data_IF_413990665886
#
_entry.id   IF_413990665886
#
_cell.length_a   1.000
_cell.length_b   1.000
_cell.length_c   1.000
_cell.angle_alpha   90.00
_cell.angle_beta   90.00
_cell.angle_gamma   90.00
#
_symmetry.space_group_name_H-M   'P 1'
#
loop_
_entity.id
_entity.type
_entity.pdbx_description
1 polymer ?
#
# COMPACT_ATOMS: atom_id res chain seq x y z
N UNK A 1 -32.73 9.74 -2.03
CA UNK A 1 -33.42 11.10 -2.55
C UNK A 1 -32.62 10.99 -4.27
N UNK A 2 -33.73 9.88 -5.51
CA UNK A 2 -32.90 9.88 -6.77
C UNK A 2 -32.67 10.87 -7.39
N UNK A 3 -31.71 11.06 -7.86
CA UNK A 3 -31.71 12.57 -8.85
C UNK A 3 -32.22 12.38 -10.17
N UNK A 4 -33.13 13.50 -10.34
CA UNK A 4 -33.99 13.65 -11.38
C UNK A 4 -33.18 14.28 -12.85
N UNK A 5 -32.74 13.24 -13.79
CA UNK A 5 -31.80 14.10 -14.96
C UNK A 5 -32.62 14.89 -15.41
N UNK A 6 -32.70 16.24 -15.16
CA UNK A 6 -32.99 17.46 -15.68
C UNK A 6 -31.97 17.88 -17.19
N UNK A 7 -31.09 17.71 -17.58
CA UNK A 7 -30.52 17.65 -18.73
C UNK A 7 -31.12 18.03 -20.14
N UNK A 8 -32.66 17.31 -20.27
CA UNK A 8 -33.32 17.85 -21.36
C UNK A 8 -34.18 19.30 -20.89
N UNK A 9 -35.06 19.29 -20.03
CA UNK A 9 -35.10 20.48 -19.75
C UNK A 9 -34.13 22.01 -19.25
N UNK A 10 -33.06 21.83 -19.30
CA UNK A 10 -31.91 22.70 -19.40
C UNK A 10 -31.89 23.12 -20.91
N UNK A 11 -31.74 21.79 -21.63
CA UNK A 11 -31.49 22.22 -23.57
C UNK A 11 -32.66 22.87 -23.77
N UNK A 12 -33.62 22.57 -23.18
CA UNK A 12 -34.97 23.21 -23.89
C UNK A 12 -35.28 24.42 -23.26
N UNK A 13 -34.75 25.11 -22.22
CA UNK A 13 -34.40 26.69 -21.69
C UNK A 13 -33.37 27.32 -22.47
N UNK A 14 -32.45 26.50 -23.08
CA UNK A 14 -31.04 27.21 -23.73
C UNK A 14 -31.46 27.57 -25.20
N UNK A 15 -32.23 26.43 -25.52
CA UNK A 15 -32.66 26.78 -27.17
C UNK A 15 -33.69 28.08 -27.01
N UNK A 16 -35.03 28.22 -26.06
CA UNK A 16 -35.77 29.10 -26.17
C UNK A 16 -34.87 30.66 -25.77
N UNK A 17 -33.98 30.81 -24.51
CA UNK A 17 -33.07 31.48 -24.48
C UNK A 17 -31.85 32.38 -25.59
N UNK A 18 -31.96 31.14 -26.73
CA UNK A 18 -31.47 31.53 -27.85
C UNK A 18 -32.05 32.02 -29.02
N UNK A 19 -33.45 31.96 -29.03
CA UNK A 19 -34.38 32.63 -29.45
C UNK A 19 -34.72 33.71 -29.26
N UNK A 20 -35.08 34.32 -27.84
CA UNK A 20 -35.22 35.60 -27.43
C UNK A 20 -33.97 36.68 -27.63
N UNK A 21 -32.94 36.28 -28.17
CA UNK A 21 -31.65 37.31 -28.21
C UNK A 21 -31.84 37.55 -29.96
N UNK A 22 -31.59 38.98 -30.10
CA UNK A 22 -31.52 39.53 -31.62
C UNK A 22 -30.27 39.25 -32.37
N UNK A 23 -30.72 38.91 -33.58
CA UNK A 23 -29.37 38.42 -34.39
C UNK A 23 -28.01 38.98 -34.22
N UNK A 24 -28.05 39.93 -34.06
CA UNK A 24 -26.69 41.30 -33.44
C UNK A 24 -26.11 41.02 -32.35
N UNK A 25 -26.84 40.08 -31.48
CA UNK A 25 -26.31 39.84 -30.47
C UNK A 25 -26.29 38.01 -29.78
N UNK A 26 -26.64 37.70 -30.88
CA UNK A 26 -26.32 36.17 -31.31
C UNK A 26 -24.92 35.85 -31.56
N UNK A 27 -23.87 36.26 -31.01
CA UNK A 27 -22.60 36.18 -31.12
C UNK A 27 -22.62 34.49 -31.49
N UNK A 28 -22.32 34.12 -32.56
CA UNK A 28 -22.30 33.38 -33.62
C UNK A 28 -20.84 32.69 -32.73
N UNK A 29 -21.31 31.54 -32.00
CA UNK A 29 -20.54 30.13 -31.77
C UNK A 29 -20.63 30.29 -33.22
N UNK A 30 -19.60 30.42 -33.77
CA UNK A 30 -18.84 29.91 -35.60
C UNK A 30 -18.55 28.31 -34.92
N UNK A 31 -18.97 27.82 -35.14
CA UNK A 31 -18.44 26.47 -35.11
C UNK A 31 -17.69 26.64 -36.02
N UNK A 32 -16.35 27.19 -36.38
CA UNK A 32 -15.70 27.06 -36.64
C UNK A 32 -14.65 25.14 -36.42
N UNK A 33 -15.04 24.71 -37.09
CA UNK A 33 -14.39 23.74 -37.41
C UNK A 33 -12.93 24.21 -37.25
N UNK A 34 -11.96 24.74 -36.35
CA UNK A 34 -10.99 24.49 -36.37
C UNK A 34 -10.76 22.88 -35.62
N UNK A 35 -9.75 22.01 -36.07
CA UNK A 35 -9.88 20.94 -35.12
C UNK A 35 -9.71 21.44 -33.83
N UNK A 36 -9.83 20.67 -32.71
CA UNK A 36 -9.50 20.51 -31.38
C UNK A 36 -8.22 20.72 -31.14
N UNK A 37 -7.50 22.05 -31.23
CA UNK A 37 -6.41 22.67 -31.30
C UNK A 37 -6.60 22.06 -29.54
N UNK A 38 -6.66 20.81 -29.32
CA UNK A 38 -6.71 19.98 -28.02
C UNK A 38 -5.51 20.36 -27.13
N UNK A 39 -6.22 21.46 -26.45
CA UNK A 39 -5.48 21.88 -25.20
C UNK A 39 -4.12 21.45 -24.49
N UNK A 40 -2.84 21.42 -25.17
CA UNK A 40 -2.01 20.26 -24.57
C UNK A 40 -2.16 20.05 -23.09
N UNK A 41 -2.57 20.71 -22.46
CA UNK A 41 -3.04 20.96 -20.79
C UNK A 41 -3.74 19.91 -20.63
N UNK A 42 -4.78 20.01 -21.25
CA UNK A 42 -6.05 18.78 -21.27
C UNK A 42 -5.78 17.20 -21.81
N UNK A 43 -4.80 17.37 -22.99
CA UNK A 43 -4.41 16.15 -23.03
C UNK A 43 -3.25 15.04 -21.94
N UNK A 44 -2.41 15.92 -21.17
CA UNK A 44 -1.61 15.73 -20.05
C UNK A 44 -2.34 15.47 -19.04
N UNK A 45 -3.07 16.26 -18.89
CA UNK A 45 -4.44 15.81 -16.98
C UNK A 45 -4.95 14.80 -17.54
N UNK A 46 -5.56 14.48 -18.78
CA UNK A 46 -6.16 13.22 -19.30
C UNK A 46 -4.59 11.80 -19.16
N UNK A 47 -3.88 11.94 -19.59
CA UNK A 47 -3.11 11.17 -19.50
C UNK A 47 -2.45 10.78 -18.05
N UNK A 48 -2.63 12.18 -17.29
CA UNK A 48 -1.70 11.92 -16.06
C UNK A 48 -3.26 10.59 -15.11
N UNK A 49 -4.45 11.48 -15.35
CA UNK A 49 -5.56 10.58 -14.23
C UNK A 49 -5.65 8.99 -15.07
N UNK A 50 -5.60 8.69 -16.37
CA UNK A 50 -5.43 7.53 -16.74
C UNK A 50 -3.88 6.66 -15.91
N UNK A 51 -3.19 7.53 -16.07
CA UNK A 51 -1.86 6.73 -15.29
C UNK A 51 -2.49 6.47 -14.03
N UNK A 52 -2.69 7.20 -13.58
CA UNK A 52 -3.37 7.05 -11.89
C UNK A 52 -4.37 6.27 -11.66
N UNK A 53 -4.92 5.90 -12.33
CA UNK A 53 -6.30 4.37 -12.52
C UNK A 53 -5.36 2.97 -13.03
N UNK A 54 -4.35 3.31 -13.61
CA UNK A 54 -3.36 2.06 -14.00
C UNK A 54 -2.64 1.65 -13.17
N UNK A 55 -1.76 2.25 -11.83
CA UNK A 55 -1.60 2.58 -10.80
C UNK A 55 -2.44 1.47 -9.75
N UNK A 56 -3.63 2.50 -9.57
CA UNK A 56 -4.58 2.32 -8.40
C UNK A 56 -5.31 1.19 -8.90
N UNK A 57 -5.38 0.25 -10.35
CA UNK A 57 -5.74 -0.81 -10.53
C UNK A 57 -4.59 -1.90 -10.16
N UNK A 58 -3.47 -1.74 -10.58
CA UNK A 58 -2.45 -2.42 -9.82
C UNK A 58 -2.31 -2.49 -8.41
N UNK A 59 -2.43 -1.36 -7.72
CA UNK A 59 -2.50 -2.09 -6.11
C UNK A 59 -3.64 -2.29 -5.75
N UNK A 60 -4.59 -2.45 -6.21
CA UNK A 60 -5.65 -2.53 -5.73
C UNK A 60 -5.94 -4.30 -5.65
N UNK A 61 -5.45 -4.80 -7.49
CA UNK A 61 -5.28 -6.32 -7.85
C UNK A 61 -4.41 -6.80 -6.82
N UNK A 62 -2.95 -6.12 -6.14
CA UNK A 62 -2.04 -6.55 -5.44
C UNK A 62 -2.68 -6.99 -4.06
N UNK A 63 -3.76 -5.87 -3.27
CA UNK A 63 -4.63 -5.97 -2.05
C UNK A 63 -5.12 -6.84 -2.20
N UNK A 64 -6.22 -7.52 -3.33
CA UNK A 64 -6.94 -7.93 -3.49
C UNK A 64 -6.26 -9.72 -2.91
N UNK A 65 -5.45 -9.95 -4.22
CA UNK A 65 -4.56 -11.00 -4.36
C UNK A 65 -3.89 -11.70 -2.86
N UNK A 66 -3.01 -10.08 -2.18
CA UNK A 66 -2.86 -10.26 -0.62
C UNK A 66 -3.84 -11.03 0.29
N UNK A 67 -4.71 -10.39 0.44
CA UNK A 67 -6.05 -11.14 1.05
C UNK A 67 -6.11 -12.14 0.96
N UNK A 68 -6.34 -12.34 -0.39
CA UNK A 68 -7.19 -13.84 -0.55
C UNK A 68 -5.69 -15.16 -0.37
N UNK A 69 -4.95 -15.00 -1.13
CA UNK A 69 -3.62 -15.73 -0.30
C UNK A 69 -3.38 -16.23 1.26
N UNK A 70 -3.85 -14.72 2.13
CA UNK A 70 -3.13 -14.86 3.13
C UNK A 70 -3.61 -16.06 4.13
N UNK A 71 -4.28 -16.92 4.14
CA UNK A 71 -4.40 -18.07 4.96
C UNK A 71 -4.14 -19.49 3.95
N UNK A 72 -3.59 -19.41 2.90
CA UNK A 72 -2.84 -20.30 2.50
C UNK A 72 -1.23 -20.19 2.60
N UNK A 73 -1.14 -18.94 2.62
CA UNK A 73 0.06 -18.17 3.01
C UNK A 73 0.60 -18.42 4.13
N UNK A 74 -0.24 -18.11 5.42
CA UNK A 74 0.39 -18.36 6.58
C UNK A 74 0.60 -19.84 6.91
N UNK A 75 0.06 -20.57 6.31
CA UNK A 75 0.15 -22.25 6.89
C UNK A 75 1.33 -23.27 6.34
N UNK A 76 1.84 -22.70 7.36
CA UNK A 76 3.62 -23.24 7.05
C UNK A 76 3.48 -24.72 7.57
N UNK A 77 2.48 -25.10 7.51
CA UNK A 77 2.65 -26.83 8.02
C UNK A 77 2.56 -27.81 6.32
N UNK A 78 3.51 -28.17 6.53
CA UNK A 78 3.96 -29.35 5.26
C UNK A 78 3.96 -30.96 5.49
N UNK A 79 2.78 -30.34 6.72
CA UNK A 79 2.45 -32.61 7.30
C UNK A 79 0.97 -33.00 6.14
N UNK A 80 0.44 -32.36 4.93
CA UNK A 80 -0.08 -32.76 4.11
C UNK A 80 -0.09 -32.39 3.24
N UNK A 81 0.49 -32.73 2.38
CA UNK A 81 0.01 -33.69 0.74
C UNK A 81 1.21 -34.44 0.22
N UNK A 82 1.02 -35.51 -0.58
CA UNK A 82 1.60 -36.21 -1.63
C UNK A 82 2.22 -35.72 -2.48
N UNK A 83 3.02 -35.29 -2.93
CA UNK A 83 3.95 -34.78 -4.08
C UNK A 83 3.78 -34.87 -5.42
N UNK A 84 2.59 -35.82 -5.45
CA UNK A 84 2.93 -36.80 -6.89
C UNK A 84 1.80 -35.93 -7.95
N UNK A 85 1.04 -34.62 -7.59
CA UNK A 85 0.40 -33.88 -8.45
C UNK A 85 -0.14 -32.35 -7.99
N UNK A 86 0.73 -31.58 -7.89
CA UNK A 86 0.58 -30.39 -8.35
C UNK A 86 1.42 -30.09 -9.55
N UNK A 87 0.90 -29.52 -10.90
CA UNK A 87 1.49 -28.57 -12.02
C UNK A 87 2.18 -28.12 -11.25
N UNK A 88 3.05 -27.26 -11.70
CA UNK A 88 3.94 -26.11 -11.55
C UNK A 88 2.90 -24.87 -11.89
N UNK A 89 2.36 -24.39 -11.07
CA UNK A 89 1.95 -22.93 -11.54
C UNK A 89 2.74 -21.97 -11.99
N UNK A 90 2.68 -21.21 -13.44
CA UNK A 90 3.16 -20.19 -13.04
C UNK A 90 2.14 -19.42 -12.50
N UNK A 91 2.70 -18.81 -11.00
CA UNK A 91 1.97 -17.67 -10.85
C UNK A 91 1.74 -16.11 -11.71
N UNK A 92 0.61 -16.32 -12.78
CA UNK A 92 0.67 -14.97 -13.58
C UNK A 92 -0.27 -14.03 -12.30
N UNK A 93 0.10 -13.23 -12.20
CA UNK A 93 -0.71 -11.92 -11.85
C UNK A 93 -1.63 -11.44 -12.07
N UNK A 94 -2.20 -11.46 -13.52
CA UNK A 94 -3.11 -10.84 -14.31
C UNK A 94 -4.18 -12.17 -14.13
N UNK A 95 -3.86 -13.06 -13.62
CA UNK A 95 -4.40 -14.28 -13.76
C UNK A 95 -5.98 -14.15 -12.94
N UNK A 96 -7.11 -13.98 -13.13
CA UNK A 96 -8.33 -13.89 -12.49
C UNK A 96 -9.10 -13.80 -11.27
N UNK A 97 -9.07 -13.42 -10.63
CA UNK A 97 -9.80 -13.67 -8.97
C UNK A 97 -9.72 -15.38 -8.71
N UNK A 98 -10.38 -15.70 -9.29
CA UNK A 98 -10.30 -17.34 -9.24
C UNK A 98 -9.37 -18.41 -9.00
N UNK A 99 -8.41 -17.81 -10.04
CA UNK A 99 -6.57 -18.33 -9.68
C UNK A 99 -6.45 -18.32 -8.46
N UNK A 100 -6.14 -17.12 -7.70
CA UNK A 100 -5.98 -17.14 -6.26
C UNK A 100 -6.79 -17.91 -5.02
N UNK A 101 -8.56 -17.72 -5.56
CA UNK A 101 -9.40 -18.74 -4.41
C UNK A 101 -8.99 -20.14 -4.26
N UNK A 102 -8.60 -20.43 -5.32
CA UNK A 102 -8.86 -22.04 -6.09
C UNK A 102 -7.58 -22.63 -4.88
N UNK A 103 -6.62 -21.88 -4.41
CA UNK A 103 -4.97 -22.37 -4.02
C UNK A 103 -5.64 -22.27 -2.48
N UNK A 104 -5.16 -23.45 -1.81
CA UNK A 104 -5.36 -23.80 -0.63
C UNK A 104 -3.94 -24.27 0.16
N UNK A 105 -3.09 -24.29 -0.80
CA UNK A 105 -1.79 -24.52 -0.42
C UNK A 105 -0.75 -24.02 -1.02
N UNK A 106 0.33 -23.58 -0.56
CA UNK A 106 1.57 -22.92 -1.02
C UNK A 106 2.85 -23.28 -0.36
N UNK A 107 3.46 -24.62 -1.59
CA UNK A 107 5.06 -24.14 -0.80
C UNK A 107 5.68 -22.81 -0.83
N UNK A 108 6.76 -23.51 0.20
CA UNK A 108 7.97 -22.47 0.52
C UNK A 108 8.23 -21.55 -0.76
N UNK A 109 8.35 -22.39 -1.94
CA UNK A 109 9.15 -21.32 -3.01
C UNK A 109 8.37 -20.71 -3.77
N UNK A 110 7.45 -21.21 -3.75
CA UNK A 110 5.99 -20.43 -4.18
C UNK A 110 5.42 -19.03 -3.46
N UNK A 111 5.63 -19.17 -2.11
CA UNK A 111 5.51 -17.96 -1.12
C UNK A 111 6.45 -17.07 -1.71
N UNK A 112 7.91 -17.40 -1.82
CA UNK A 112 9.30 -16.78 -1.90
C UNK A 112 8.96 -15.90 -3.16
N UNK A 113 8.52 -16.76 -3.86
CA UNK A 113 7.98 -15.93 -5.53
C UNK A 113 7.13 -14.86 -5.17
N UNK A 114 6.16 -14.97 -4.47
CA UNK A 114 5.11 -14.11 -4.30
C UNK A 114 5.37 -13.20 -3.86
N UNK A 115 6.54 -12.78 -2.81
CA UNK A 115 6.82 -11.87 -1.73
C UNK A 115 7.91 -11.20 -2.77
N UNK A 116 8.69 -11.66 -4.01
CA UNK A 116 9.55 -11.04 -4.36
C UNK A 116 8.32 -10.55 -5.50
N UNK A 117 7.63 -10.85 -6.28
CA UNK A 117 6.44 -10.25 -7.08
C UNK A 117 5.81 -9.17 -6.32
N UNK A 118 4.90 -8.79 -5.10
CA UNK A 118 4.56 -8.26 -4.42
C UNK A 118 5.44 -7.27 -4.46
N UNK A 119 6.55 -7.31 -3.84
CA UNK A 119 7.93 -6.32 -3.71
C UNK A 119 8.12 -5.53 -4.98
N UNK A 120 8.39 -6.30 -6.31
CA UNK A 120 8.26 -5.52 -7.41
C UNK A 120 7.23 -4.63 -8.05
N UNK A 121 5.99 -5.27 -7.76
CA UNK A 121 4.96 -4.84 -8.07
C UNK A 121 5.16 -3.33 -7.02
N UNK A 122 5.32 -3.35 -5.89
CA UNK A 122 5.28 -2.16 -4.95
C UNK A 122 6.38 -0.99 -5.33
N UNK A 123 7.13 -1.34 -5.51
CA UNK A 123 8.68 -0.74 -6.00
C UNK A 123 8.04 0.06 -7.47
N UNK A 124 7.72 -0.79 -8.21
CA UNK A 124 7.33 -0.05 -9.47
C UNK A 124 6.07 0.64 -9.29
N UNK A 125 5.18 0.81 -8.40
CA UNK A 125 3.84 1.13 -7.96
C UNK A 125 4.69 2.65 -7.00
N UNK A 126 5.76 2.60 -6.66
CA UNK A 126 5.97 4.03 -5.93
C UNK A 126 7.25 4.21 -6.60
N UNK A 127 7.51 4.26 -8.01
CA UNK A 127 8.43 4.88 -8.60
C UNK A 127 7.57 5.64 -9.30
N UNK A 128 6.80 4.65 -10.30
CA UNK A 128 5.76 5.26 -11.01
C UNK A 128 4.91 6.61 -10.29
N UNK A 129 4.51 6.45 -8.99
CA UNK A 129 3.83 7.44 -8.23
C UNK A 129 4.88 8.91 -8.32
N UNK A 130 5.97 8.33 -7.99
CA UNK A 130 7.34 9.40 -7.56
C UNK A 130 7.22 9.62 -8.95
N UNK A 131 7.37 9.53 -10.04
CA UNK A 131 7.64 10.10 -11.61
C UNK A 131 6.07 10.95 -11.29
N UNK A 132 5.00 10.83 -11.58
CA UNK A 132 4.13 11.14 -11.52
C UNK A 132 4.25 12.85 -10.91
N UNK A 133 4.65 12.98 -9.99
CA UNK A 133 4.66 13.92 -8.46
C UNK A 133 5.84 14.61 -9.47
N UNK A 134 7.13 14.58 -9.71
CA UNK A 134 8.09 15.25 -10.10
C UNK A 134 7.74 15.98 -11.73
N UNK A 135 6.53 15.08 -12.60
CA UNK A 135 6.16 15.71 -13.44
C UNK A 135 5.21 16.95 -13.00
N UNK A 136 4.70 16.76 -11.94
CA UNK A 136 3.50 17.91 -11.21
C UNK A 136 4.68 19.12 -11.01
N UNK A 137 5.45 18.62 -10.19
CA UNK A 137 6.42 19.84 -9.67
C UNK A 137 7.31 20.40 -11.14
N UNK A 138 7.78 19.54 -11.83
CA UNK A 138 8.38 20.31 -12.89
C UNK A 138 7.36 21.31 -13.74
N UNK A 139 6.02 21.01 -13.93
CA UNK A 139 4.71 21.87 -14.60
C UNK A 139 4.40 22.76 -13.95
N UNK A 140 4.92 22.55 -12.43
CA UNK A 140 4.13 23.94 -11.65
C UNK A 140 5.41 25.14 -11.98
N UNK A 141 6.73 24.09 -11.93
CA UNK A 141 8.02 25.59 -11.94
C UNK A 141 7.98 26.00 -13.14
N UNK A 142 7.31 25.55 -14.13
CA UNK A 142 7.43 25.78 -15.62
C UNK A 142 6.04 26.86 -15.81
N UNK A 143 5.44 26.73 -14.96
CA UNK A 143 4.13 27.86 -15.15
C UNK A 143 4.55 28.78 -14.19
N UNK A 144 5.05 28.80 -13.33
CA UNK A 144 5.70 29.85 -12.64
C UNK A 144 6.34 30.49 -13.34
N UNK A 145 7.81 30.09 -13.84
CA UNK A 145 8.69 31.00 -14.69
C UNK A 145 8.42 31.36 -15.77
N UNK A 146 6.86 30.72 -16.59
CA UNK A 146 6.44 31.32 -17.69
C UNK A 146 5.81 32.29 -17.00
N UNK A 147 4.89 32.79 -16.33
CA UNK A 147 3.76 33.72 -15.42
C UNK A 147 5.63 34.96 -15.18
N UNK A 148 7.01 34.30 -14.79
CA UNK A 148 7.96 35.19 -14.76
C UNK A 148 8.37 35.81 -15.73
N UNK A 149 8.47 35.41 -16.69
CA UNK A 149 8.34 36.24 -18.28
C UNK A 149 8.50 37.20 -18.85
N UNK A 150 8.99 38.53 -18.69
CA UNK A 150 8.64 39.90 -18.90
C UNK A 150 8.80 39.80 -20.51
N UNK A 151 7.49 39.97 -21.14
CA UNK A 151 7.01 39.99 -22.65
C UNK A 151 6.10 38.50 -23.14
N UNK A 152 5.91 37.70 -22.24
CA UNK A 152 4.70 36.69 -22.48
C UNK A 152 3.88 36.87 -22.09
N UNK A 153 3.41 37.79 -21.08
CA UNK A 153 2.25 38.09 -19.91
C UNK A 153 1.95 39.53 -21.17
N UNK A 154 2.45 40.14 -21.95
CA UNK A 154 1.62 41.29 -22.81
C UNK A 154 1.12 40.89 -24.11
N UNK A 155 2.50 39.97 -24.60
CA UNK A 155 1.13 39.44 -25.71
C UNK A 155 0.16 38.81 -25.71
N UNK A 156 -0.04 37.63 -24.30
CA UNK A 156 -1.40 37.31 -24.48
C UNK A 156 -2.10 38.01 -23.54
N UNK A 157 -1.82 39.22 -22.48
CA UNK A 157 -2.66 40.43 -22.48
C UNK A 157 -2.74 41.29 -23.81
N UNK A 158 -2.47 41.48 -24.51
CA UNK A 158 -2.63 42.42 -25.82
C UNK A 158 -4.09 41.90 -26.63
N UNK A 159 -3.94 40.80 -26.17
CA UNK A 159 -5.32 39.59 -26.97
C UNK A 159 -5.94 40.01 -25.89
N UNK A 160 -6.58 40.49 -25.07
CA UNK A 160 -7.73 40.41 -24.55
C UNK A 160 -8.24 41.71 -23.67
N UNK A 161 -6.92 42.72 -23.84
CA UNK A 161 -7.54 44.42 -23.38
C UNK A 161 -6.27 45.24 -23.67
N UNK A 162 -6.24 46.53 -24.01
CA UNK A 162 -4.90 47.60 -23.85
C UNK A 162 -4.74 48.15 -22.78
N UNK A 163 -6.32 47.77 -21.75
CA UNK A 163 -6.21 48.70 -20.25
C UNK A 163 -5.77 47.78 -19.58
N UNK A 164 -5.60 46.29 -19.82
CA UNK A 164 -5.02 45.47 -19.03
C UNK A 164 -4.18 46.04 -18.61
N UNK A 165 -2.69 46.36 -19.29
CA UNK A 165 -1.82 46.64 -19.47
C UNK A 165 -1.24 48.06 -18.13
N UNK A 166 -1.95 48.38 -17.28
CA UNK A 166 -2.12 49.38 -16.25
C UNK A 166 -2.72 48.85 -14.83
N UNK A 167 -3.00 47.61 -14.61
CA UNK A 167 -3.27 46.79 -13.61
C UNK A 167 -1.89 46.59 -12.80
N UNK A 168 -2.29 46.94 -11.92
CA UNK A 168 -1.36 46.24 -10.83
C UNK A 168 -0.84 44.58 -10.67
N UNK A 169 0.19 43.80 -10.90
CA UNK A 169 0.09 42.62 -11.04
C UNK A 169 -0.61 41.88 -10.18
N UNK A 170 -1.14 42.30 -8.89
CA UNK A 170 -1.55 41.22 -7.88
C UNK A 170 -2.91 41.69 -7.73
N UNK A 171 -3.17 42.49 -8.73
CA UNK A 171 -5.34 42.31 -9.32
C UNK A 171 -5.00 41.44 -10.85
N UNK A 172 -3.76 41.10 -11.37
CA UNK A 172 -3.68 40.41 -12.71
C UNK A 172 -4.08 38.36 -12.08
N UNK A 173 -4.37 38.07 -11.10
CA UNK A 173 -4.97 37.01 -10.90
C UNK A 173 -5.58 35.99 -11.78
N UNK A 174 -5.73 35.98 -13.21
CA UNK A 174 -6.11 35.17 -14.12
C UNK A 174 -7.67 34.31 -13.40
N UNK A 175 -8.61 34.43 -14.19
CA UNK A 175 -8.62 32.91 -13.68
C UNK A 175 -8.36 31.54 -14.42
N UNK A 176 -7.47 31.69 -15.68
CA UNK A 176 -6.21 30.75 -15.90
C UNK A 176 -5.38 30.16 -14.56
N UNK A 177 -5.37 30.72 -13.93
CA UNK A 177 -3.96 30.93 -12.92
C UNK A 177 -4.86 29.49 -11.04
N UNK A 178 -5.93 30.70 -11.10
CA UNK A 178 -7.02 29.46 -10.15
C UNK A 178 -7.39 28.23 -10.65
N UNK A 179 -7.53 28.11 -12.37
CA UNK A 179 -7.92 26.66 -12.48
C UNK A 179 -6.66 25.57 -12.06
N UNK A 180 -5.63 26.37 -12.62
CA UNK A 180 -3.84 25.59 -12.50
C UNK A 180 -4.03 25.05 -10.67
N UNK A 181 -4.28 26.27 -10.48
CA UNK A 181 -4.15 26.04 -8.60
C UNK A 181 -4.68 24.78 -8.65
N UNK A 182 -6.24 25.03 -8.18
CA UNK A 182 -7.23 23.82 -8.38
C UNK A 182 -6.52 22.61 -8.84
N UNK A 183 -5.95 22.31 -10.08
CA UNK A 183 -5.92 21.31 -11.02
C UNK A 183 -4.32 20.59 -10.30
N UNK A 184 -3.58 21.58 -9.72
CA UNK A 184 -2.22 21.14 -8.88
C UNK A 184 -2.65 20.70 -7.43
N UNK A 185 -3.67 21.27 -6.70
CA UNK A 185 -4.02 20.93 -5.78
C UNK A 185 -4.96 19.06 -5.62
N UNK A 186 -5.76 18.99 -6.81
CA UNK A 186 -6.45 18.11 -7.41
C UNK A 186 -5.39 16.75 -7.54
N UNK A 187 -4.15 17.10 -8.34
CA UNK A 187 -3.25 16.13 -8.88
C UNK A 187 -2.55 15.76 -7.78
N UNK A 188 -1.78 16.53 -6.84
CA UNK A 188 -1.15 16.62 -5.27
C UNK A 188 -2.35 15.73 -4.84
N UNK A 189 -4.01 15.77 -4.53
CA UNK A 189 -4.71 15.04 -3.85
C UNK A 189 -4.53 13.31 -4.01
N UNK A 190 -4.50 13.51 -5.40
CA UNK A 190 -4.61 11.55 -6.58
C UNK A 190 -3.19 10.80 -5.88
N UNK A 191 -1.90 11.84 -5.63
CA UNK A 191 -0.57 11.49 -5.49
C UNK A 191 -0.72 10.84 -4.21
N UNK A 192 -1.36 11.53 -3.27
CA UNK A 192 -1.25 11.19 -2.05
C UNK A 192 -2.09 9.99 -1.66
N UNK A 193 -3.64 10.03 -2.22
CA UNK A 193 -4.19 8.54 -2.21
C UNK A 193 -3.37 7.57 -2.59
N UNK A 194 -3.02 7.65 -3.84
CA UNK A 194 -2.27 6.83 -4.03
C UNK A 194 -1.40 6.36 -3.38
N UNK A 195 -0.05 7.17 -2.87
CA UNK A 195 1.06 6.52 -1.65
C UNK A 195 -0.04 6.27 -0.66
N UNK A 196 -0.98 6.49 -0.12
CA UNK A 196 -1.90 6.02 1.42
C UNK A 196 -2.20 4.97 0.97
N UNK A 197 -2.94 4.54 -0.57
CA UNK A 197 -3.12 3.08 -0.31
C UNK A 197 -1.90 2.22 -1.19
N UNK A 198 -0.68 2.46 -1.51
CA UNK A 198 0.47 1.96 -1.55
C UNK A 198 1.23 1.34 -0.44
N UNK A 199 0.57 2.30 0.71
CA UNK A 199 1.41 2.50 2.06
C UNK A 199 0.58 1.14 2.93
N UNK A 200 -0.61 1.16 2.48
CA UNK A 200 -1.69 0.28 3.36
C UNK A 200 -1.43 -0.73 2.77
N UNK A 201 -0.94 -1.16 1.72
CA UNK A 201 -1.05 -2.48 0.87
C UNK A 201 0.84 -3.08 1.28
N UNK A 202 1.49 -1.98 1.38
CA UNK A 202 3.33 -2.65 2.11
C UNK A 202 2.97 -3.31 3.17
N UNK A 203 2.13 -2.27 4.35
CA UNK A 203 1.52 -2.24 5.38
C UNK A 203 1.06 -4.20 5.28
N UNK A 204 0.36 -4.21 4.90
CA UNK A 204 -0.09 -6.20 4.78
C UNK A 204 0.31 -6.99 4.55
N UNK A 205 1.58 -7.07 3.43
CA UNK A 205 2.80 -7.41 3.41
C UNK A 205 3.61 -7.32 3.96
N UNK A 206 3.98 -6.62 4.86
CA UNK A 206 4.72 -6.23 5.98
C UNK A 206 4.67 -7.85 7.03
N UNK A 207 2.98 -7.32 7.76
CA UNK A 207 2.59 -7.95 8.53
C UNK A 207 2.77 -9.49 8.23
N UNK A 208 2.56 -10.01 6.81
CA UNK A 208 2.09 -11.46 6.18
C UNK A 208 4.25 -12.19 6.50
N UNK A 209 4.68 -11.36 6.06
CA UNK A 209 5.88 -12.01 6.10
C UNK A 209 6.91 -11.69 7.32
N UNK A 210 6.36 -10.98 8.37
CA UNK A 210 6.81 -10.78 10.20
C UNK A 210 6.15 -12.09 10.69
N UNK A 211 4.71 -12.20 10.30
CA UNK A 211 4.18 -13.78 10.74
C UNK A 211 4.59 -14.73 10.39
N UNK A 212 5.50 -15.06 9.10
CA UNK A 212 5.86 -16.11 8.52
C UNK A 212 7.22 -16.37 9.02
N UNK A 213 8.18 -15.49 9.10
CA UNK A 213 9.53 -15.08 9.59
C UNK A 213 9.33 -15.96 11.62
N UNK A 214 8.32 -14.98 11.97
CA UNK A 214 8.07 -15.60 13.32
C UNK A 214 7.78 -17.30 13.58
N UNK A 215 6.85 -17.73 12.57
CA UNK A 215 6.26 -19.05 12.59
C UNK A 215 7.71 -19.87 12.01
N UNK A 216 8.56 -19.23 10.98
CA UNK A 216 9.64 -20.44 11.07
C UNK A 216 10.90 -20.11 11.98
N UNK A 217 10.91 -19.12 13.06
CA UNK A 217 11.80 -18.99 14.07
C UNK A 217 11.30 -20.09 15.47
N UNK A 218 10.44 -19.80 15.69
CA UNK A 218 9.29 -20.86 16.31
C UNK A 218 9.66 -22.30 15.86
N UNK A 219 9.42 -22.81 14.80
CA UNK A 219 9.84 -23.94 13.96
C UNK A 219 11.14 -24.44 14.47
N UNK A 220 12.21 -23.46 14.19
CA UNK A 220 13.65 -23.98 14.56
C UNK A 220 13.70 -24.00 16.10
N UNK A 221 13.38 -22.93 17.03
CA UNK A 221 13.34 -23.01 18.02
C UNK A 221 12.49 -24.61 18.83
N UNK A 222 11.47 -24.63 17.74
CA UNK A 222 10.76 -26.53 18.55
C UNK A 222 11.76 -27.30 18.21
N UNK A 223 12.64 -27.31 16.45
CA UNK A 223 13.16 -28.86 16.03
C UNK A 223 14.50 -29.00 16.67
N UNK A 224 15.21 -28.01 17.82
CA UNK A 224 15.95 -28.12 18.66
C UNK A 224 15.50 -28.70 19.91
N UNK A 225 14.25 -28.14 20.76
CA UNK A 225 13.56 -28.44 21.62
C UNK A 225 12.64 -29.99 21.35
N UNK A 226 12.44 -30.55 20.35
CA UNK A 226 12.07 -31.84 19.91
C UNK A 226 13.12 -32.90 19.67
N UNK A 227 13.91 -32.45 19.16
CA UNK A 227 14.98 -33.01 18.96
C UNK A 227 15.39 -33.51 20.19
N UNK A 228 15.74 -32.97 21.13
CA UNK A 228 16.27 -32.87 22.84
C UNK A 228 15.20 -33.33 23.88
N UNK A 229 13.60 -33.32 23.54
CA UNK A 229 12.63 -34.24 24.04
C UNK A 229 12.52 -35.70 23.61
N UNK A 230 12.79 -35.55 22.34
CA UNK A 230 12.65 -37.38 21.78
C UNK A 230 14.15 -37.68 22.02
N UNK A 231 15.47 -37.31 22.66
CA UNK A 231 16.33 -38.03 22.87
C UNK A 231 16.12 -38.15 24.34
N UNK A 232 15.73 -37.81 24.72
CA UNK A 232 15.03 -37.69 26.37
C UNK A 232 13.95 -38.55 26.81
N UNK A 233 13.29 -38.70 25.52
CA UNK A 233 12.31 -40.24 25.65
C UNK A 233 12.77 -41.34 25.14
N UNK A 234 13.76 -41.51 23.92
CA UNK A 234 14.89 -42.70 23.99
C UNK A 234 15.74 -43.35 24.98
N UNK A 235 15.99 -42.40 26.07
CA UNK A 235 16.95 -42.17 27.10
C UNK A 235 15.56 -42.53 28.18
N UNK A 236 14.61 -42.33 27.61
CA UNK A 236 13.28 -42.79 28.96
C UNK A 236 12.91 -44.11 28.74
N UNK A 237 13.04 -44.79 27.40
CA UNK A 237 12.23 -45.73 26.86
C UNK A 237 12.43 -46.88 27.95
N UNK A 238 13.35 -47.19 28.70
CA UNK A 238 13.49 -48.29 29.93
C UNK A 238 13.21 -48.56 31.46
N UNK A 239 12.00 -48.62 31.56
CA UNK A 239 11.33 -48.00 32.95
C UNK A 239 11.26 -49.63 33.89
N UNK A 240 12.54 -50.31 34.32
CA UNK A 240 12.81 -51.24 35.11
C UNK A 240 14.47 -51.06 35.92
N UNK A 241 14.49 -50.64 36.96
CA UNK A 241 15.47 -50.07 37.82
C UNK A 241 15.63 -49.28 38.29
N UNK A 242 14.77 -48.27 38.92
CA UNK A 242 14.67 -47.36 39.91
C UNK A 242 15.15 -48.01 41.09
N UNK A 243 16.34 -47.92 41.83
CA UNK A 243 17.20 -48.22 43.33
C UNK A 243 18.11 -48.38 42.46
N UNK A 244 19.02 -47.30 44.19
CA UNK A 244 20.67 -47.74 44.65
C UNK A 244 21.13 -47.10 44.04
N UNK A 245 22.21 -46.05 45.35
CA UNK A 245 23.15 -45.28 45.19
C UNK A 245 24.44 -46.50 45.45
N UNK A 246 25.99 -46.40 44.74
CA UNK A 246 26.65 -46.12 45.69
C UNK A 246 27.87 -44.55 45.10
N UNK A 247 28.66 -43.72 45.94
CA UNK A 247 29.67 -43.11 46.16
C UNK A 247 30.64 -43.54 44.93
N UNK A 248 31.13 -42.42 43.96
CA UNK A 248 32.75 -42.59 44.26
C UNK A 248 32.78 -41.55 42.66
N UNK A 249 33.76 -40.98 43.08
CA UNK A 249 34.24 -39.76 42.65
C UNK A 249 35.20 -40.70 41.17
N UNK A 250 35.04 -39.66 39.33
CA UNK A 250 35.61 -39.12 38.74
C UNK A 250 34.89 -38.72 37.36
N UNK A 251 35.15 -37.31 37.11
CA UNK A 251 35.25 -36.73 35.48
C UNK A 251 34.23 -37.30 34.45
N UNK A 252 33.50 -36.66 33.68
CA UNK A 252 33.58 -36.09 32.39
C UNK A 252 32.60 -35.49 32.22
N UNK A 253 32.53 -34.52 31.57
CA UNK A 253 32.05 -33.33 30.40
C UNK A 253 30.48 -32.92 30.92
N UNK A 254 30.22 -31.79 31.71
CA UNK A 254 28.78 -30.98 31.93
C UNK A 254 29.16 -29.90 30.55
N UNK A 255 28.72 -30.11 29.71
CA UNK A 255 27.54 -29.02 28.84
C UNK A 255 26.58 -28.55 28.95
N UNK A 256 25.52 -28.53 29.79
CA UNK A 256 24.41 -27.88 30.23
C UNK A 256 24.19 -27.68 31.53
N UNK A 257 25.10 -26.29 31.29
CA UNK A 257 25.74 -25.13 32.70
C UNK A 257 23.79 -24.15 32.23
N UNK A 258 23.04 -23.95 33.14
CA UNK A 258 22.57 -22.90 33.21
C UNK A 258 20.94 -22.58 32.18
N UNK A 259 19.78 -22.79 32.66
CA UNK A 259 19.20 -22.12 32.44
C UNK A 259 17.84 -22.31 33.00
N UNK A 260 17.97 -22.97 34.39
CA UNK A 260 16.60 -22.86 35.62
C UNK A 260 16.45 -21.76 35.49
N UNK A 261 15.00 -21.28 35.08
CA UNK A 261 13.69 -20.30 35.76
C UNK A 261 12.66 -20.28 34.55
N UNK A 262 11.58 -20.78 34.69
CA UNK A 262 10.17 -20.55 34.51
C UNK A 262 9.91 -21.47 33.48
N UNK A 263 9.37 -22.54 34.04
CA UNK A 263 7.65 -23.37 33.71
C UNK A 263 7.01 -23.38 34.99
N UNK A 264 6.04 -22.87 35.94
CA UNK A 264 5.60 -23.31 37.04
C UNK A 264 4.24 -24.47 36.54
N UNK A 265 4.48 -25.39 37.29
CA UNK A 265 3.71 -26.24 37.71
C UNK A 265 2.18 -25.82 37.38
N UNK A 266 1.32 -26.27 36.61
CA UNK A 266 -0.14 -26.28 37.09
C UNK A 266 -0.89 -27.75 36.34
N UNK A 267 -0.89 -28.09 37.84
CA UNK A 267 -1.55 -29.87 37.77
C UNK A 267 -2.84 -29.53 38.96
N UNK A 268 -3.96 -29.07 38.26
CA UNK A 268 -5.34 -29.33 38.91
C UNK A 268 -6.42 -29.35 38.40
N UNK A 269 -7.00 -30.62 38.47
CA UNK A 269 -8.79 -30.54 38.55
C UNK A 269 -9.50 -31.28 37.38
N UNK A 270 -9.98 -32.28 37.44
CA UNK A 270 -10.93 -33.26 37.23
C UNK A 270 -11.81 -32.85 35.78
N UNK A 271 -12.82 -34.16 35.61
CA UNK A 271 -13.23 -35.07 35.19
C UNK A 271 -13.30 -35.56 33.77
N UNK A 272 -13.48 -37.16 33.56
CA UNK A 272 -13.97 -37.93 32.37
C UNK A 272 -15.09 -37.56 31.89
N UNK A 273 -15.50 -37.88 30.77
CA UNK A 273 -16.04 -39.35 30.26
C UNK A 273 -15.99 -39.40 28.75
N UNK A 274 -15.58 -40.95 28.55
CA UNK A 274 -16.42 -41.75 27.57
C UNK A 274 -15.50 -41.87 26.43
N UNK A 275 -15.06 -43.25 26.37
CA UNK A 275 -15.03 -43.60 24.80
C UNK A 275 -14.32 -43.11 23.34
N UNK A 276 -13.44 -43.51 22.87
CA UNK A 276 -13.04 -44.41 22.01
C UNK A 276 -12.01 -44.97 21.06
N UNK A 277 -11.88 -46.36 21.01
CA UNK A 277 -11.17 -47.11 20.10
C UNK A 277 -9.48 -46.41 19.61
N UNK A 278 -8.52 -47.18 20.06
CA UNK A 278 -7.42 -47.64 19.08
C UNK A 278 -7.10 -49.44 19.44
N UNK A 279 -6.75 -50.25 18.64
CA UNK A 279 -6.83 -51.47 18.78
C UNK A 279 -4.98 -52.23 19.33
N UNK A 280 -5.31 -53.12 19.84
CA UNK A 280 -4.02 -54.09 20.47
C UNK A 280 -3.60 -54.09 19.33
N UNK A 281 -2.41 -54.93 19.95
CA UNK A 281 -1.81 -56.40 18.84
C UNK A 281 -1.51 -56.94 20.16
N UNK A 282 -1.76 -57.96 19.84
CA UNK A 282 -1.69 -59.82 19.64
C UNK A 282 -0.83 -60.01 21.08
N UNK A 283 -1.29 -60.21 22.23
CA UNK A 283 -0.15 -61.01 22.88
C UNK A 283 -0.22 -62.88 22.35
N UNK A 284 1.14 -62.76 22.49
CA UNK A 284 2.09 -64.54 22.11
C UNK A 284 1.50 -64.62 23.61
N UNK A 285 1.22 -65.90 23.57
CA UNK A 285 1.98 -67.32 25.02
C UNK A 285 3.34 -66.71 25.00
N UNK A 286 4.21 -67.21 25.63
CA UNK A 286 5.48 -67.78 25.86
C UNK A 286 5.10 -68.64 27.12
N UNK A 287 5.64 -69.96 27.63
CA UNK A 287 5.18 -70.57 28.41
C UNK A 287 6.53 -70.23 29.11
N UNK A 288 6.52 -71.43 30.76
CA UNK A 288 7.33 -71.60 31.79
C UNK A 288 8.66 -72.09 31.51
N UNK A 289 9.50 -71.87 31.66
CA UNK A 289 10.94 -72.55 31.63
C UNK A 289 11.48 -71.60 32.97
N UNK A 290 12.69 -72.14 33.45
CA UNK A 290 13.06 -71.94 35.21
C UNK A 290 14.25 -71.29 35.10
N UNK A 291 14.45 -70.82 36.29
CA UNK A 291 15.89 -69.43 36.32
C UNK A 291 16.68 -70.23 36.01
N UNK A 292 17.84 -69.86 35.11
CA UNK A 292 19.35 -69.51 35.33
C UNK A 292 19.92 -68.62 36.62
N UNK A 293 20.24 -68.92 37.51
CA UNK A 293 21.59 -68.25 37.91
C UNK A 293 22.43 -67.33 37.70
N UNK A 294 23.15 -66.82 38.61
CA UNK A 294 23.66 -65.39 38.84
C UNK A 294 24.90 -66.02 38.17
N UNK A 295 25.01 -65.34 36.48
CA UNK A 295 26.57 -64.89 36.13
C UNK A 295 26.24 -63.33 35.69
N UNK A 296 27.33 -62.76 36.39
CA UNK A 296 27.75 -61.17 35.48
C UNK A 296 27.97 -61.38 34.14
N UNK A 297 27.57 -60.86 33.00
CA UNK A 297 27.78 -60.80 31.73
C UNK A 297 26.73 -59.08 31.70
N UNK A 298 27.71 -58.28 32.27
CA UNK A 298 27.49 -56.86 31.16
C UNK A 298 27.52 -56.75 29.71
N UNK A 299 26.24 -57.64 29.07
CA UNK A 299 25.91 -57.34 28.19
C UNK A 299 25.40 -55.49 27.70
N UNK A 300 26.65 -55.22 27.61
CA UNK A 300 26.61 -53.49 26.52
C UNK A 300 25.56 -53.92 25.45
N UNK A 301 24.12 -53.47 25.52
CA UNK A 301 23.90 -53.44 24.30
C UNK A 301 23.98 -52.91 23.49
N UNK A 302 25.25 -53.72 22.73
CA UNK A 302 25.84 -52.84 21.25
C UNK A 302 25.00 -53.09 20.18
N UNK A 303 24.80 -51.49 19.80
CA UNK A 303 23.92 -50.81 18.73
C UNK A 303 24.13 -52.15 17.87
N UNK A 304 23.54 -52.51 17.13
CA UNK A 304 23.64 -53.53 15.64
C UNK A 304 24.03 -52.87 14.71
N UNK A 305 25.20 -52.91 13.99
CA UNK A 305 26.38 -51.96 13.08
C UNK A 305 24.85 -51.44 11.95
N UNK A 306 23.75 -52.34 12.06
CA UNK A 306 22.86 -51.33 10.94
C UNK A 306 21.90 -50.16 11.52
N UNK A 307 21.86 -50.53 13.01
CA UNK A 307 20.79 -49.53 13.53
C UNK A 307 22.17 -48.39 13.92
N UNK A 308 23.07 -48.13 14.13
CA UNK A 308 24.24 -47.30 14.13
C UNK A 308 24.30 -46.68 13.32
N UNK A 309 24.48 -47.44 11.94
CA UNK A 309 24.18 -46.44 10.35
C UNK A 309 23.20 -45.82 10.24
N UNK A 310 21.78 -46.37 10.58
CA UNK A 310 20.69 -45.47 10.53
C UNK A 310 20.48 -44.51 11.69
N UNK A 311 21.20 -44.10 13.10
CA UNK A 311 21.20 -42.92 13.46
C UNK A 311 22.47 -42.26 12.71
N UNK A 312 23.30 -42.36 12.14
CA UNK A 312 24.41 -41.64 11.80
C UNK A 312 23.93 -41.06 10.36
N UNK A 313 22.82 -41.89 9.39
CA UNK A 313 21.97 -41.03 8.37
C UNK A 313 20.88 -39.98 9.01
N UNK A 314 20.40 -40.57 10.26
CA UNK A 314 19.33 -39.61 10.75
C UNK A 314 19.59 -38.28 11.52
N UNK A 315 21.02 -38.50 12.41
CA UNK A 315 22.27 -37.15 12.64
C UNK A 315 22.28 -36.68 11.65
N UNK A 316 23.13 -37.08 10.70
CA UNK A 316 23.14 -36.19 9.56
C UNK A 316 22.14 -35.25 8.31
N UNK A 317 21.16 -36.06 8.46
CA UNK A 317 19.60 -35.81 7.78
C UNK A 317 19.51 -34.30 8.95
N UNK A 318 19.03 -34.68 10.03
CA UNK A 318 18.66 -33.66 11.10
C UNK A 318 19.22 -32.35 10.96
N UNK A 319 20.97 -32.46 11.05
CA UNK A 319 22.13 -31.15 11.12
C UNK A 319 21.54 -30.68 9.62
N UNK A 320 21.43 -31.77 8.53
CA UNK A 320 21.46 -30.76 7.06
C UNK A 320 19.62 -29.75 7.18
N UNK A 321 18.68 -30.97 7.15
CA UNK A 321 17.49 -29.88 7.87
C UNK A 321 17.84 -28.74 8.56
N UNK A 322 18.58 -28.54 9.51
CA UNK A 322 18.64 -27.56 10.88
C UNK A 322 19.41 -26.55 10.03
N UNK A 323 20.32 -26.99 9.37
CA UNK A 323 21.11 -25.61 8.43
C UNK A 323 20.47 -25.33 7.04
N UNK A 324 19.40 -26.11 6.60
CA UNK A 324 18.53 -25.36 5.36
C UNK A 324 17.62 -24.82 5.88
N UNK A 325 17.04 -24.90 7.38
CA UNK A 325 16.13 -24.37 7.84
C UNK A 325 16.25 -22.45 8.32
N UNK A 326 17.85 -22.95 8.85
CA UNK A 326 18.35 -21.77 9.45
C UNK A 326 18.85 -20.78 8.13
N UNK A 327 19.47 -21.17 6.80
CA UNK A 327 19.33 -20.14 6.21
C UNK A 327 18.28 -19.73 5.43
N UNK A 328 17.14 -20.26 5.30
CA UNK A 328 15.84 -19.99 4.85
C UNK A 328 15.67 -19.06 5.98
N UNK A 329 15.85 -18.95 7.55
CA UNK A 329 15.06 -17.79 8.44
C UNK A 329 16.36 -16.41 7.90
N UNK A 330 17.57 -16.82 7.80
CA UNK A 330 18.54 -15.57 7.37
C UNK A 330 17.76 -14.97 6.42
N UNK A 331 17.80 -15.89 5.10
CA UNK A 331 16.84 -15.14 4.04
C UNK A 331 15.65 -14.12 3.67
N UNK A 332 14.60 -14.79 4.86
CA UNK A 332 13.14 -14.24 5.51
C UNK A 332 14.10 -13.08 6.19
N UNK A 333 14.75 -13.08 7.13
CA UNK A 333 15.11 -11.65 7.82
C UNK A 333 15.38 -10.59 6.78
N UNK A 334 16.56 -11.34 6.02
CA UNK A 334 16.94 -10.14 4.98
C UNK A 334 15.72 -9.56 4.22
N UNK A 335 15.25 -10.40 3.83
CA UNK A 335 13.52 -9.76 2.79
C UNK A 335 12.65 -8.96 3.94
N UNK A 336 12.55 -9.02 4.90
CA UNK A 336 11.85 -8.85 6.06
C UNK A 336 12.38 -6.97 6.31
N UNK A 337 13.91 -7.07 6.19
CA UNK A 337 14.31 -5.96 6.59
C UNK A 337 13.94 -4.99 5.47
N UNK A 338 14.16 -5.01 4.26
CA UNK A 338 13.83 -4.61 3.20
C UNK A 338 12.42 -4.04 2.38
N UNK A 339 11.77 -4.52 3.05
CA UNK A 339 10.28 -4.31 2.90
C UNK A 339 10.00 -3.43 3.48
N UNK A 340 10.34 -3.79 5.10
CA UNK A 340 10.72 -2.73 6.65
C UNK A 340 10.93 -1.06 6.00
N UNK A 341 11.77 -1.30 4.84
CA UNK A 341 12.84 -0.27 4.68
C UNK A 341 12.24 0.68 3.69
N UNK A 342 11.47 -0.22 2.50
CA UNK A 342 10.67 0.54 1.67
C UNK A 342 9.60 0.86 2.38
N UNK A 343 8.63 0.07 3.53
CA UNK A 343 8.01 0.78 4.44
C UNK A 343 7.81 2.38 4.69
N UNK A 344 9.34 2.06 5.98
CA UNK A 344 9.37 3.22 6.01
C UNK A 344 10.04 4.56 5.41
N UNK A 345 10.35 4.28 3.99
CA UNK A 345 10.53 5.38 3.13
C UNK A 345 8.65 6.01 3.00
N UNK A 346 8.26 5.07 2.31
CA UNK A 346 6.47 5.21 1.67
C UNK A 346 5.71 6.20 2.66
N UNK A 347 5.79 5.71 4.27
CA UNK A 347 5.40 6.14 5.41
C UNK A 347 5.94 7.93 5.93
N UNK A 348 7.08 7.64 5.52
CA UNK A 348 8.19 9.21 5.91
C UNK A 348 7.42 9.97 4.57
N UNK A 349 7.39 9.48 3.39
CA UNK A 349 7.09 10.54 2.05
C UNK A 349 5.39 10.78 1.92
N UNK A 350 4.51 10.25 2.70
CA UNK A 350 3.55 10.29 2.55
C UNK A 350 3.02 11.19 4.08
N UNK A 351 3.89 11.41 5.23
CA UNK A 351 3.88 12.41 6.26
C UNK A 351 4.12 13.77 5.69
N UNK A 352 4.98 13.76 4.84
CA UNK A 352 5.61 14.72 4.49
C UNK A 352 5.21 15.39 3.07
N UNK A 353 4.02 14.45 2.31
CA UNK A 353 3.34 14.90 0.83
C UNK A 353 1.65 15.39 1.99
N UNK A 354 1.30 15.23 3.08
CA UNK A 354 0.05 15.57 3.15
C UNK A 354 0.05 17.09 3.95
N UNK A 355 1.20 16.84 5.17
CA UNK A 355 1.50 18.17 5.41
C UNK A 355 1.10 19.26 3.73
N UNK A 356 2.04 18.98 2.79
CA UNK A 356 2.14 19.86 1.43
C UNK A 356 0.82 19.96 0.77
N UNK A 357 0.04 18.76 0.66
CA UNK A 357 -1.38 18.66 0.22
C UNK A 357 -2.15 19.66 0.88
N UNK A 358 -1.94 19.71 2.45
CA UNK A 358 -2.93 20.57 3.25
C UNK A 358 -2.80 21.84 2.78
N UNK A 359 -1.71 22.27 2.48
CA UNK A 359 -1.08 23.68 2.32
C UNK A 359 -1.72 24.29 0.67
N UNK A 360 -1.76 23.73 0.09
CA UNK A 360 -1.78 23.17 -1.47
C UNK A 360 -3.39 23.62 -1.51
N UNK A 361 -3.94 22.85 -0.60
CA UNK A 361 -5.84 22.57 -0.61
C UNK A 361 -6.20 24.39 -0.02
N UNK A 362 -5.51 24.39 0.84
CA UNK A 362 -5.96 25.96 1.73
C UNK A 362 -5.31 27.10 1.00
N UNK A 363 -4.04 26.82 0.40
CA UNK A 363 -3.90 27.88 -0.86
C UNK A 363 -4.94 28.42 -1.95
N UNK A 364 -5.29 26.81 -2.28
CA UNK A 364 -6.37 27.47 -3.77
C UNK A 364 -7.55 27.40 -3.37
N UNK A 365 -8.16 27.34 -1.72
CA UNK A 365 -9.50 28.47 -1.18
C UNK A 365 -9.41 29.75 -1.37
N UNK A 366 -8.46 29.86 -0.69
CA UNK A 366 -8.29 31.48 -0.07
C UNK A 366 -8.24 32.56 -1.58
N UNK A 367 -7.27 31.56 -2.25
CA UNK A 367 -7.06 31.91 -3.32
C UNK A 367 -8.24 32.74 -4.20
N UNK A 368 -9.31 31.49 -4.04
CA UNK A 368 -10.49 31.47 -5.29
C UNK A 368 -11.81 32.42 -4.08
N UNK A 369 -11.55 32.42 -2.63
CA UNK A 369 -12.18 33.60 -2.34
C UNK A 369 -11.29 35.22 -2.38
N UNK A 370 -10.58 35.33 -2.70
CA UNK A 370 -9.82 36.11 -2.69
C UNK A 370 -10.38 37.19 -4.18
N UNK A 371 -9.69 35.90 -5.41
CA UNK A 371 -10.83 36.97 -6.81
C UNK A 371 -12.00 36.84 -6.65
N UNK A 372 -12.96 35.63 -6.20
CA UNK A 372 -14.60 35.78 -6.19
C UNK A 372 -14.80 37.43 -5.47
N UNK A 373 -14.43 37.67 -3.84
CA UNK A 373 -14.18 38.72 -3.95
C UNK A 373 -13.81 40.07 -4.54
N UNK A 374 -12.79 40.13 -5.36
CA UNK A 374 -11.76 41.19 -6.32
C UNK A 374 -13.16 40.88 -7.50
N UNK A 375 -13.62 40.26 -8.07
CA UNK A 375 -14.46 40.18 -9.01
C UNK A 375 -16.02 40.48 -8.85
N UNK A 376 -16.40 40.63 -7.39
CA UNK A 376 -17.12 41.70 -7.15
C UNK A 376 -17.10 43.65 -7.39
N UNK A 377 -15.83 43.18 -6.57
CA UNK A 377 -15.27 44.90 -6.39
C UNK A 377 -15.02 45.47 -7.90
N UNK A 378 -14.78 44.90 -8.98
CA UNK A 378 -14.67 45.37 -10.40
C UNK A 378 -15.76 45.16 -11.02
N UNK A 379 -16.47 44.28 -10.79
CA UNK A 379 -18.31 44.68 -11.04
C UNK A 379 -18.88 46.03 -10.61
N UNK A 380 -18.55 46.56 -9.11
CA UNK A 380 -18.85 47.43 -8.41
C UNK A 380 -18.07 48.72 -9.11
N UNK A 381 -17.10 48.58 -8.97
CA UNK A 381 -15.74 49.91 -9.73
C UNK A 381 -16.68 49.85 -11.25
N UNK A 382 -16.98 49.04 -12.00
CA UNK A 382 -17.75 49.41 -13.22
C UNK A 382 -18.90 50.14 -13.19
N UNK A 383 -19.50 49.84 -12.39
CA UNK A 383 -21.01 50.44 -12.05
C UNK A 383 -20.71 52.03 -11.34
N UNK A 384 -19.94 52.15 -10.18
CA UNK A 384 -19.12 53.85 -9.87
C UNK A 384 -18.67 54.37 -11.20
N UNK A 385 -17.73 54.16 -12.17
CA UNK A 385 -17.63 54.36 -13.23
C UNK A 385 -18.66 54.66 -13.98
N UNK A 386 -19.58 54.16 -14.10
CA UNK A 386 -20.39 54.46 -15.00
C UNK A 386 -21.64 55.93 -14.44
N UNK A 387 -21.74 55.40 -13.46
CA UNK A 387 -22.25 56.26 -12.70
C UNK A 387 -21.71 57.61 -12.62
N UNK A 388 -20.42 57.71 -11.71
CA UNK A 388 -19.38 58.89 -11.86
C UNK A 388 -19.96 59.63 -13.77
N UNK A 389 -19.40 59.08 -14.86
CA UNK A 389 -19.09 59.60 -16.23
C UNK A 389 -20.68 60.29 -16.11
N UNK A 390 -21.68 59.43 -16.04
CA UNK A 390 -23.03 60.22 -15.68
C UNK A 390 -23.73 61.36 -15.58
N UNK A 391 -22.78 61.84 -13.59
CA UNK A 391 -22.74 62.75 -12.88
C UNK A 391 -22.10 63.41 -13.67
N UNK A 392 -20.95 64.02 -14.38
CA UNK A 392 -20.04 64.76 -15.22
C UNK A 392 -20.81 65.17 -16.11
N UNK A 393 -21.24 64.57 -17.32
CA UNK A 393 -21.99 64.46 -18.20
C UNK A 393 -23.03 65.50 -17.73
N UNK A 394 -24.03 65.24 -16.94
CA UNK A 394 -25.01 66.64 -16.36
C UNK A 394 -24.97 67.68 -15.45
N UNK A 395 -23.17 67.17 -14.80
CA UNK A 395 -22.47 68.83 -14.41
C UNK A 395 -22.11 69.50 -16.12
N UNK A 396 -21.27 68.79 -16.93
CA UNK A 396 -20.98 69.84 -18.08
C UNK A 396 -22.41 70.20 -18.43
N UNK A 397 -23.26 69.51 -18.84
CA UNK A 397 -24.86 70.31 -19.60
C UNK A 397 -25.65 71.42 -18.40
N UNK A 398 -25.43 71.25 -16.76
CA UNK A 398 -25.91 71.86 -16.16
C UNK A 398 -24.81 73.57 -16.48
N UNK A 399 -24.00 73.34 -16.10
CA UNK A 399 -22.68 74.64 -16.40
C UNK A 399 -22.64 75.34 -17.48
N UNK A 400 -23.15 74.34 -18.71
CA UNK A 400 -23.11 75.24 -19.64
C UNK A 400 -24.25 75.54 -20.51
N UNK A 401 -25.56 75.48 -19.73
CA UNK A 401 -26.33 76.01 -19.78
C UNK A 401 -26.51 77.30 -18.71
N UNK A 402 -26.18 77.07 -17.42
CA UNK A 402 -25.79 78.39 -16.81
C UNK A 402 -24.91 79.44 -17.49
N UNK A 403 -23.99 79.43 -17.90
CA UNK A 403 -23.32 80.04 -18.80
C UNK A 403 -24.20 81.01 -20.17
N UNK A 404 -25.13 79.86 -20.59
CA UNK A 404 -25.97 80.42 -21.70
C UNK A 404 -27.21 81.49 -21.17
N UNK A 405 -27.13 81.32 -19.73
CA UNK A 405 -28.20 82.13 -18.99
C UNK A 405 -28.05 83.45 -18.33
N UNK A 406 -26.02 82.92 -17.54
CA UNK A 406 -25.10 84.39 -17.90
C UNK A 406 -24.83 85.78 -19.04
N UNK A 407 -24.86 84.77 -19.99
CA UNK A 407 -24.63 85.75 -21.35
C UNK A 407 -25.63 86.35 -22.05
N UNK A 408 -26.98 85.83 -21.79
CA UNK A 408 -28.56 86.36 -22.29
C UNK A 408 -28.75 87.55 -21.05
N UNK A 409 -28.78 87.68 -20.06
CA UNK A 409 -29.19 88.52 -19.23
C UNK A 409 -27.98 89.56 -18.96
#
# INVERSE_FOLDING_TARGET
MPSSDRTLDFRQVIREKENTLPAAKRRKTSKQSTEPERDPQLISGKEYVAEAYVILNLITTLTRMLANIRRPYLNVDSRTVPTSRQPSRNLDLDASDQSWTAIRHLSNQERDQIDLQARIILTRCADRVKEMEALEKRAEYLSVSVSFTPGRIELVASKANPLARFLPARLRQDTATLSSDFVAAHRSSITWYLNRRLTEASQTQKEMQEERVKRQLERSKTLGSGAAREALSIGVADPLFAAEQPDSARGSSSWLGGASSSLIAATLGAPSPSEAHRPTPSHVKFTDIPPPSDDEDDEDIELSASQILQFETENANILRNVQDTLESVQQAESRLMDISALQMELVTHLTRQTELTDQLYEDAIATTSTVEKGNVELKEAKRRAKDGRLFILVFLIGASLSLLFLHYY
#
